data_IF_456109742245
#
_entry.id   IF_456109742245
#
_cell.length_a   1.000
_cell.length_b   1.000
_cell.length_c   1.000
_cell.angle_alpha   90.00
_cell.angle_beta   90.00
_cell.angle_gamma   90.00
#
_symmetry.space_group_name_H-M   'P 1'
#
loop_
_entity.id
_entity.type
_entity.pdbx_description
1 polymer ?
#
# COMPACT_ATOMS: atom_id res chain seq x y z
N UNK A 1 -7.28 -29.56 32.15
CA UNK A 1 -6.81 -28.63 31.84
C UNK A 1 -7.47 -27.15 31.96
N UNK A 2 -7.09 -26.57 32.04
CA UNK A 2 -7.68 -25.13 32.38
C UNK A 2 -7.39 -24.51 31.23
N UNK A 3 -8.25 -24.43 29.64
CA UNK A 3 -8.55 -23.64 29.18
C UNK A 3 -8.51 -22.08 29.73
N UNK A 4 -7.62 -21.56 29.11
CA UNK A 4 -7.95 -20.10 29.22
C UNK A 4 -7.75 -19.26 28.11
N UNK A 5 -8.67 -18.44 27.81
CA UNK A 5 -9.33 -17.57 26.95
C UNK A 5 -8.56 -16.22 27.04
N UNK A 6 -7.59 -15.61 26.30
CA UNK A 6 -7.67 -14.37 26.31
C UNK A 6 -7.86 -13.10 25.20
N UNK A 7 -8.49 -12.55 25.78
CA UNK A 7 -9.55 -11.66 24.75
C UNK A 7 -8.53 -9.96 24.30
N UNK A 8 -8.67 -9.51 23.58
CA UNK A 8 -7.67 -8.19 23.14
C UNK A 8 -8.81 -7.51 22.39
N UNK A 9 -8.96 -5.94 22.64
CA UNK A 9 -9.91 -5.18 22.75
C UNK A 9 -8.94 -4.20 21.84
N UNK A 10 -9.87 -3.20 21.46
CA UNK A 10 -9.05 -1.65 20.99
C UNK A 10 -9.50 -0.72 21.56
N UNK A 11 -8.47 0.13 22.64
CA UNK A 11 -8.89 1.11 23.72
C UNK A 11 -8.40 2.72 22.63
N UNK A 12 -9.26 2.99 22.72
CA UNK A 12 -8.97 4.53 21.85
C UNK A 12 -7.95 5.24 22.30
N UNK A 13 -7.86 5.40 23.60
CA UNK A 13 -6.75 5.68 24.28
C UNK A 13 -5.30 5.50 24.43
N UNK A 14 -5.22 4.18 24.21
CA UNK A 14 -3.84 2.96 23.92
C UNK A 14 -3.23 2.78 22.69
N UNK A 15 -2.55 3.12 22.50
CA UNK A 15 -1.54 2.76 20.86
C UNK A 15 -1.09 1.35 20.85
N UNK A 16 -1.28 1.07 22.17
CA UNK A 16 -0.43 -0.37 22.22
C UNK A 16 -1.59 -1.67 22.06
N UNK A 17 -2.84 -1.23 21.71
CA UNK A 17 -3.65 -1.86 21.87
C UNK A 17 -4.11 -2.33 20.23
N UNK A 18 -5.13 -3.27 19.81
CA UNK A 18 -4.96 -3.69 18.50
C UNK A 18 -5.82 -2.21 18.03
N UNK A 19 -5.45 -2.20 16.60
CA UNK A 19 -5.73 -1.25 15.75
C UNK A 19 -7.77 -0.57 15.63
N UNK A 20 -8.24 -1.82 15.54
CA UNK A 20 -9.80 -1.97 15.55
C UNK A 20 -10.23 -3.26 16.07
N UNK A 21 -12.14 -3.12 16.34
CA UNK A 21 -12.34 -4.39 17.08
C UNK A 21 -12.66 -5.02 15.86
N UNK A 22 -12.91 -4.58 14.73
CA UNK A 22 -13.20 -5.22 13.29
C UNK A 22 -11.95 -5.91 12.69
N UNK A 23 -11.80 -7.46 13.43
CA UNK A 23 -10.60 -8.14 12.54
C UNK A 23 -11.22 -8.84 11.21
N UNK A 24 -10.41 -8.56 10.32
CA UNK A 24 -11.10 -9.00 8.95
C UNK A 24 -9.98 -10.63 8.73
N UNK A 25 -9.11 -10.61 8.49
CA UNK A 25 -8.17 -11.51 8.29
C UNK A 25 -6.75 -11.62 9.45
N UNK A 26 -6.27 -12.93 9.73
CA UNK A 26 -4.82 -12.89 10.19
C UNK A 26 -3.94 -13.53 9.53
N UNK A 27 -2.26 -13.45 9.75
CA UNK A 27 -1.88 -13.92 9.22
C UNK A 27 -0.55 -14.63 9.72
N UNK A 28 0.42 -15.02 9.51
CA UNK A 28 1.56 -15.22 10.24
C UNK A 28 2.48 -14.90 9.45
N UNK A 29 3.35 -14.70 9.46
CA UNK A 29 4.61 -14.25 8.56
C UNK A 29 5.85 -15.21 8.51
N UNK A 30 6.30 -15.14 7.86
CA UNK A 30 7.81 -16.26 7.89
C UNK A 30 8.63 -16.43 8.91
N UNK A 31 8.74 -15.35 9.61
CA UNK A 31 9.39 -15.19 10.84
C UNK A 31 8.47 -15.51 12.34
N UNK A 32 7.29 -15.64 12.04
CA UNK A 32 6.29 -16.11 13.36
C UNK A 32 6.02 -14.87 13.47
N UNK A 33 5.85 -13.78 12.99
CA UNK A 33 5.27 -12.32 13.83
C UNK A 33 3.49 -13.09 13.28
N UNK A 34 2.41 -12.32 13.85
CA UNK A 34 1.46 -12.46 13.96
C UNK A 34 0.52 -10.96 13.63
N UNK A 35 0.06 -11.05 12.13
CA UNK A 35 -0.45 -9.86 11.50
C UNK A 35 -1.97 -9.86 11.81
N UNK A 36 -2.55 -8.65 11.60
CA UNK A 36 -3.68 -8.46 11.36
C UNK A 36 -4.45 -7.72 11.14
N UNK A 37 -5.11 -8.13 9.65
CA UNK A 37 -6.03 -6.91 8.97
C UNK A 37 -7.06 -6.58 9.39
N UNK A 38 -7.71 -5.42 9.36
CA UNK A 38 -8.98 -4.57 10.07
C UNK A 38 -9.80 -3.74 9.24
N UNK A 39 -10.81 -3.75 9.76
CA UNK A 39 -12.10 -2.88 9.06
C UNK A 39 -12.04 -1.53 10.34
N UNK A 40 -11.21 -0.53 9.09
CA UNK A 40 -11.01 0.50 9.71
C UNK A 40 -9.72 1.06 10.40
N UNK A 41 -8.84 0.26 10.73
CA UNK A 41 -7.52 0.16 11.61
C UNK A 41 -6.65 0.05 10.88
N UNK A 42 -6.83 -0.51 9.66
CA UNK A 42 -5.52 -0.93 8.54
C UNK A 42 -4.86 -2.04 9.22
N UNK A 43 -3.70 -1.93 8.90
CA UNK A 43 -2.44 -3.41 9.24
C UNK A 43 -1.99 -2.98 11.12
N UNK A 44 -2.11 -4.07 11.77
CA UNK A 44 -0.89 -4.19 12.38
C UNK A 44 -0.61 -5.47 13.17
N UNK A 45 0.57 -5.80 13.63
CA UNK A 45 1.06 -7.01 14.22
C UNK A 45 1.32 -6.88 15.76
N UNK A 46 1.52 -8.21 16.27
CA UNK A 46 1.33 -8.51 17.50
C UNK A 46 2.90 -8.71 17.95
N UNK A 47 3.74 -7.63 18.62
CA UNK A 47 5.04 -7.99 19.69
C UNK A 47 4.27 -9.39 20.77
N UNK A 48 4.72 -10.45 20.87
CA UNK A 48 4.34 -10.96 21.87
C UNK A 48 5.59 -11.28 22.90
N UNK A 49 6.26 -10.70 23.11
CA UNK A 49 7.59 -10.52 23.90
C UNK A 49 6.82 -9.34 25.06
N UNK A 50 6.74 -8.08 24.30
CA UNK A 50 5.86 -7.06 25.21
C UNK A 50 4.54 -7.29 25.01
N UNK A 51 3.77 -8.13 24.76
CA UNK A 51 2.33 -8.05 24.91
C UNK A 51 1.48 -6.81 23.97
N UNK A 52 2.03 -6.18 23.13
CA UNK A 52 1.19 -5.01 22.70
C UNK A 52 1.42 -5.70 21.17
N UNK A 53 0.06 -4.49 20.68
CA UNK A 53 -0.01 -4.53 19.32
C UNK A 53 1.04 -3.32 18.61
N UNK A 54 1.39 -3.28 17.29
CA UNK A 54 2.25 -2.07 16.76
C UNK A 54 1.26 -1.93 15.52
N UNK A 55 0.70 -0.65 15.33
CA UNK A 55 0.50 -0.11 14.15
C UNK A 55 1.57 0.14 12.88
N UNK A 56 0.68 -0.81 11.79
CA UNK A 56 2.33 -0.86 10.66
C UNK A 56 2.13 0.75 10.13
N UNK A 57 1.13 1.48 10.01
CA UNK A 57 1.17 3.20 9.41
C UNK A 57 0.75 3.98 10.05
N UNK A 58 0.95 4.31 11.12
CA UNK A 58 0.66 5.10 11.96
C UNK A 58 0.14 6.58 11.83
N UNK A 59 0.84 6.97 10.71
CA UNK A 59 0.94 8.32 9.94
C UNK A 59 -0.32 8.33 8.75
N UNK A 60 -0.44 6.92 8.31
CA UNK A 60 -1.28 6.77 7.11
C UNK A 60 -0.39 7.29 5.83
N UNK A 61 0.54 6.85 5.72
CA UNK A 61 1.77 7.74 4.59
C UNK A 61 1.48 6.67 3.67
N UNK A 62 1.53 5.86 3.68
CA UNK A 62 1.43 4.56 3.03
C UNK A 62 0.33 3.22 2.37
N UNK A 63 -0.33 3.41 3.59
CA UNK A 63 -1.66 2.65 2.93
C UNK A 63 -2.75 3.67 2.97
N UNK A 64 -3.26 3.93 1.94
CA UNK A 64 -4.60 4.93 1.45
C UNK A 64 -5.83 4.27 1.56
N UNK A 65 -6.05 3.06 2.48
CA UNK A 65 -7.05 2.54 2.83
C UNK A 65 -7.09 1.68 4.09
N UNK A 66 -7.72 2.36 4.95
CA UNK A 66 -7.52 1.14 6.25
C UNK A 66 -8.44 0.03 6.12
N UNK A 67 -9.16 -0.80 5.07
CA UNK A 67 -9.77 -1.56 5.35
C UNK A 67 -8.36 -2.60 4.52
N UNK A 68 -8.66 -3.54 5.18
CA UNK A 68 -7.48 -4.79 4.82
C UNK A 68 -8.22 -5.92 4.86
N UNK A 69 -8.64 -6.71 4.09
CA UNK A 69 -9.31 -7.64 3.31
C UNK A 69 -8.54 -9.16 3.95
N UNK A 70 -7.24 -9.34 2.94
CA UNK A 70 -6.51 -10.45 3.12
C UNK A 70 -5.24 -10.05 3.22
N UNK A 71 -3.75 -10.83 3.29
CA UNK A 71 -2.60 -10.69 3.41
C UNK A 71 -1.80 -11.70 2.94
N UNK A 72 -1.10 -11.91 1.73
CA UNK A 72 0.05 -12.72 1.39
C UNK A 72 1.40 -12.06 1.72
N UNK A 73 2.20 -13.21 2.08
CA UNK A 73 3.40 -13.03 1.87
C UNK A 73 4.03 -13.77 0.73
N UNK A 74 5.16 -13.08 -0.30
CA UNK A 74 5.55 -13.58 -1.34
C UNK A 74 7.17 -14.27 -1.11
N UNK A 75 8.12 -14.67 -2.14
CA UNK A 75 9.15 -15.08 -1.24
C UNK A 75 10.54 -14.27 -0.93
N UNK A 76 10.19 -12.79 -1.39
CA UNK A 76 11.13 -11.70 -1.15
C UNK A 76 10.68 -11.76 0.10
N UNK A 77 9.94 -11.64 0.86
CA UNK A 77 9.31 -11.59 2.28
C UNK A 77 8.08 -10.16 1.79
N UNK A 78 8.19 -9.51 0.72
CA UNK A 78 6.75 -8.17 0.61
C UNK A 78 5.58 -9.04 1.24
N UNK A 79 4.79 -8.09 1.73
CA UNK A 79 3.59 -8.54 1.98
C UNK A 79 2.60 -7.75 0.58
N UNK A 80 1.42 -8.67 0.09
CA UNK A 80 0.31 -8.13 -1.13
C UNK A 80 -0.74 -8.44 0.15
N UNK A 81 -1.16 -7.43 -0.07
CA UNK A 81 -2.47 -6.88 0.92
C UNK A 81 -3.86 -6.06 0.08
N UNK A 82 -4.45 -6.90 0.31
CA UNK A 82 -6.06 -6.36 -0.40
C UNK A 82 -7.04 -5.56 -0.04
N UNK A 83 -7.71 -4.61 -0.65
CA UNK A 83 -8.61 -3.43 0.33
C UNK A 83 -9.80 -3.49 -0.86
N UNK A 84 -10.54 -2.27 -0.52
CA UNK A 84 -11.72 -2.11 -1.55
C UNK A 84 -11.02 -0.93 -2.29
N UNK A 85 -9.46 -0.92 -2.02
CA UNK A 85 -8.60 0.55 -3.17
C UNK A 85 -7.68 -0.38 -4.11
N UNK A 86 -8.02 -1.86 -4.53
CA UNK A 86 -7.11 -2.58 -5.01
C UNK A 86 -6.35 -3.45 -4.04
N UNK A 87 -4.66 -4.10 -5.18
CA UNK A 87 -4.12 -4.36 -3.74
C UNK A 87 -2.76 -3.56 -3.88
N UNK A 88 -2.23 -3.62 -2.42
CA UNK A 88 -1.06 -3.17 -2.31
C UNK A 88 0.52 -4.11 -2.07
N UNK A 89 1.58 -3.95 -2.51
CA UNK A 89 3.28 -4.40 -2.29
C UNK A 89 3.48 -3.73 -1.58
N UNK A 90 4.21 -3.92 -0.27
CA UNK A 90 4.41 -3.39 0.81
C UNK A 90 5.75 -3.99 1.28
N UNK A 91 6.99 -3.66 1.92
CA UNK A 91 7.99 -4.17 2.75
C UNK A 91 7.20 -4.11 4.42
N UNK A 92 7.54 -4.81 4.77
CA UNK A 92 6.74 -5.01 6.32
C UNK A 92 7.89 -4.51 7.37
N UNK A 93 9.23 -4.30 6.27
CA UNK A 93 10.33 -4.38 8.00
C UNK A 93 10.48 -2.59 7.52
N UNK A 94 11.05 -2.58 6.06
CA UNK A 94 11.66 -1.02 5.86
C UNK A 94 10.74 -0.28 5.18
N UNK A 95 9.45 -0.50 5.29
CA UNK A 95 8.08 0.51 4.88
C UNK A 95 8.54 1.41 4.05
N UNK A 96 9.44 1.26 3.28
CA UNK A 96 10.20 2.23 2.26
C UNK A 96 9.22 1.51 0.59
N UNK A 97 8.98 0.61 0.25
CA UNK A 97 8.62 -0.10 -0.92
C UNK A 97 6.76 0.16 -0.77
N UNK A 98 6.30 0.99 -1.41
CA UNK A 98 4.76 0.72 -1.61
C UNK A 98 4.46 0.89 -2.73
N UNK A 99 3.59 -0.04 -3.44
CA UNK A 99 2.94 0.17 -5.04
C UNK A 99 1.71 -0.38 -5.05
N UNK A 100 0.74 0.66 -5.37
CA UNK A 100 -0.24 0.00 -5.46
C UNK A 100 -0.88 -0.21 -6.80
N UNK A 101 -1.58 -1.75 -6.86
CA UNK A 101 -2.40 -2.26 -8.21
C UNK A 101 -3.48 -1.95 -7.94
N UNK A 102 -4.67 -1.24 -9.42
CA UNK A 102 -5.93 -1.17 -9.55
C UNK A 102 -6.37 -2.23 -10.56
N UNK A 103 -7.35 -1.28 -11.39
CA UNK A 103 -7.85 -1.76 -12.62
C UNK A 103 -7.81 -1.33 -13.65
N UNK A 104 -6.51 -0.32 -13.50
CA UNK A 104 -5.39 0.27 -14.98
C UNK A 104 -4.63 -0.59 -14.48
N UNK A 105 -4.11 -1.30 -13.78
CA UNK A 105 -2.91 -2.42 -13.80
C UNK A 105 -3.44 -3.59 -14.16
N UNK A 106 -4.76 -4.16 -14.60
CA UNK A 106 -4.72 -5.03 -15.14
C UNK A 106 -5.85 -6.04 -13.79
N UNK A 107 -6.25 -4.94 -12.68
CA UNK A 107 -6.89 -6.25 -11.97
C UNK A 107 -8.64 -6.34 -12.04
N UNK A 108 -9.12 -7.32 -11.80
CA UNK A 108 -10.65 -7.46 -12.01
C UNK A 108 -11.62 -6.61 -11.55
N UNK A 109 -11.00 -5.55 -10.80
CA UNK A 109 -11.59 -4.38 -10.13
C UNK A 109 -10.84 -3.59 -8.95
N UNK A 110 -11.03 -2.91 -7.85
CA UNK A 110 -10.79 -2.21 -7.38
C UNK A 110 -11.15 -2.80 -5.76
N UNK A 111 -12.32 -3.02 -5.87
CA UNK A 111 -13.02 -4.30 -4.52
C UNK A 111 -12.42 -5.37 -4.62
N UNK A 112 -11.80 -6.24 -3.67
CA UNK A 112 -11.52 -7.21 -3.18
C UNK A 112 -12.34 -7.83 -2.09
N UNK A 113 -12.84 -9.32 -1.78
CA UNK A 113 -13.57 -9.52 -0.79
C UNK A 113 -12.56 -10.05 0.34
N UNK A 114 -13.54 -10.53 1.40
CA UNK A 114 -12.68 -10.55 2.75
C UNK A 114 -11.80 -11.98 2.68
N UNK A 115 -10.72 -12.12 3.32
CA UNK A 115 -10.33 -13.72 3.00
C UNK A 115 -10.42 -14.58 1.98
N UNK A 116 -10.49 -13.87 0.81
CA UNK A 116 -10.20 -14.16 -0.25
C UNK A 116 -8.95 -14.10 -1.04
N UNK A 117 -7.80 -15.13 -0.56
CA UNK A 117 -6.67 -14.70 -1.07
C UNK A 117 -5.87 -16.88 -0.70
N UNK A 118 -5.17 -16.29 -1.54
CA UNK A 118 -4.68 -18.22 -1.43
C UNK A 118 -3.13 -17.75 -1.85
N UNK A 119 -1.82 -18.39 -1.50
CA UNK A 119 -0.51 -18.53 -2.15
C UNK A 119 -0.38 -19.51 -2.48
N UNK A 120 0.08 -20.54 -3.78
CA UNK A 120 -0.19 -21.43 -4.04
C UNK A 120 1.50 -22.04 -3.83
N UNK A 121 1.73 -23.35 -3.90
CA UNK A 121 3.24 -23.62 -3.44
C UNK A 121 3.97 -23.48 -4.21
N UNK A 122 3.57 -23.19 -5.97
CA UNK A 122 4.49 -22.86 -6.82
C UNK A 122 4.71 -21.22 -6.41
N UNK A 123 4.39 -20.70 -5.39
CA UNK A 123 4.71 -19.11 -4.82
C UNK A 123 2.98 -18.52 -5.78
N UNK A 124 2.19 -18.57 -6.64
CA UNK A 124 1.29 -17.85 -7.44
C UNK A 124 1.06 -17.13 -5.88
N UNK A 125 0.33 -16.10 -6.22
CA UNK A 125 -0.82 -15.62 -5.15
C UNK A 125 -2.02 -15.46 -5.91
N UNK A 126 -3.06 -15.63 -5.64
CA UNK A 126 -4.64 -15.43 -5.52
C UNK A 126 -5.54 -14.39 -4.87
N UNK A 127 -6.05 -13.69 -5.41
CA UNK A 127 -6.94 -12.61 -4.98
C UNK A 127 -8.72 -12.71 -5.58
N UNK A 128 -9.47 -12.91 -4.93
CA UNK A 128 -10.64 -12.78 -5.11
C UNK A 128 -10.97 -11.41 -4.87
N UNK A 129 -12.47 -11.00 -5.87
CA UNK A 129 -12.84 -9.99 -5.88
C UNK A 129 -14.80 -9.87 -6.48
N UNK A 130 -14.70 -8.74 -6.38
CA UNK A 130 -16.43 -8.37 -6.84
C UNK A 130 -16.55 -9.13 -8.37
N UNK A 131 -16.02 -8.96 -9.27
CA UNK A 131 -15.40 -9.78 -10.94
C UNK A 131 -14.73 -10.44 -11.39
N UNK A 132 -14.30 -11.86 -10.00
CA UNK A 132 -13.96 -13.12 -10.15
C UNK A 132 -12.44 -12.86 -9.47
N UNK A 133 -11.51 -13.43 -9.86
CA UNK A 133 -10.50 -13.15 -9.16
C UNK A 133 -9.16 -12.95 -10.15
N UNK A 134 -7.96 -12.10 -9.30
CA UNK A 134 -6.92 -12.43 -10.06
C UNK A 134 -5.54 -13.31 -9.94
N UNK A 135 -4.85 -13.84 -10.77
CA UNK A 135 -3.63 -14.66 -10.28
C UNK A 135 -2.68 -14.27 -10.46
N UNK A 136 -1.12 -14.07 -9.99
CA UNK A 136 0.31 -13.35 -10.09
C UNK A 136 1.38 -14.11 -10.03
N UNK A 137 2.10 -14.12 -10.56
CA UNK A 137 3.90 -14.52 -10.20
C UNK A 137 4.24 -13.23 -9.13
N UNK A 138 4.66 -13.28 -8.05
CA UNK A 138 4.93 -11.92 -7.32
C UNK A 138 6.27 -11.05 -8.32
N UNK A 139 7.58 -12.45 -8.39
CA UNK A 139 8.50 -11.90 -9.30
C UNK A 139 8.50 -11.34 -10.49
N UNK A 140 7.50 -11.17 -11.39
CA UNK A 140 7.51 -10.92 -12.36
C UNK A 140 6.97 -9.34 -12.05
N UNK A 141 7.01 -8.49 -11.47
CA UNK A 141 6.81 -7.13 -10.98
C UNK A 141 7.90 -6.92 -10.50
N UNK A 142 8.90 -6.35 -11.77
CA UNK A 142 9.71 -5.37 -10.97
C UNK A 142 9.61 -4.33 -11.21
N UNK A 143 10.24 -3.47 -10.39
CA UNK A 143 10.24 -2.02 -10.31
C UNK A 143 10.83 -1.79 -11.18
N UNK A 144 10.06 -0.35 -12.27
CA UNK A 144 11.23 0.22 -13.35
C UNK A 144 11.85 1.33 -12.32
N UNK A 145 12.88 1.01 -12.36
CA UNK A 145 14.04 1.69 -11.99
C UNK A 145 14.34 3.17 -12.55
N UNK A 146 13.41 3.00 -13.92
CA UNK A 146 13.74 4.58 -14.82
C UNK A 146 13.19 5.36 -14.63
N UNK A 147 13.64 6.60 -14.20
CA UNK A 147 12.74 7.45 -13.67
C UNK A 147 13.15 8.76 -14.66
N UNK A 148 11.91 8.75 -15.79
CA UNK A 148 12.32 9.44 -17.05
C UNK A 148 12.72 10.95 -16.76
N UNK A 149 13.25 11.65 -17.27
CA UNK A 149 13.82 12.71 -17.34
C UNK A 149 12.44 13.77 -17.49
N UNK A 150 12.51 14.72 -16.63
CA UNK A 150 11.39 15.76 -16.42
C UNK A 150 11.50 16.77 -17.41
N UNK A 151 11.17 17.01 -18.42
CA UNK A 151 11.39 18.43 -19.33
C UNK A 151 10.26 19.61 -18.68
N UNK A 152 10.91 21.00 -18.37
CA UNK A 152 9.60 21.77 -18.09
C UNK A 152 9.79 22.78 -19.40
N UNK A 153 8.67 22.30 -20.62
CA UNK A 153 8.82 23.13 -21.85
C UNK A 153 7.99 24.32 -22.11
N UNK A 154 7.33 24.54 -21.14
CA UNK A 154 6.43 25.96 -20.83
C UNK A 154 6.04 26.15 -19.59
N UNK A 155 5.89 27.44 -18.85
CA UNK A 155 5.10 27.87 -17.63
C UNK A 155 4.50 29.06 -17.94
N UNK A 156 2.99 28.86 -17.85
CA UNK A 156 1.90 29.95 -17.62
C UNK A 156 1.24 30.10 -16.71
N UNK A 157 1.33 31.68 -16.40
CA UNK A 157 0.58 32.11 -15.31
C UNK A 157 -0.70 32.31 -15.84
N UNK A 158 -1.81 32.32 -14.87
CA UNK A 158 -3.31 32.32 -15.17
C UNK A 158 -3.46 34.17 -15.12
N UNK A 159 -2.23 35.05 -14.72
CA UNK A 159 -2.87 35.91 -14.99
C UNK A 159 -1.81 36.34 -15.85
N UNK A 160 -1.68 37.83 -16.59
CA UNK A 160 -0.58 38.22 -17.80
C UNK A 160 0.53 38.89 -16.64
N UNK A 161 1.30 38.27 -16.54
CA UNK A 161 2.53 38.36 -15.72
C UNK A 161 3.73 38.90 -17.41
N UNK A 162 4.61 40.05 -17.69
CA UNK A 162 5.36 40.21 -18.31
C UNK A 162 6.68 39.17 -18.43
N UNK A 163 6.89 38.60 -19.63
CA UNK A 163 7.80 37.49 -19.80
C UNK A 163 9.34 37.90 -19.10
N UNK A 164 9.60 39.30 -18.29
CA UNK A 164 10.47 39.45 -18.37
C UNK A 164 10.24 38.76 -16.03
N UNK A 165 8.93 38.60 -15.67
CA UNK A 165 8.65 38.61 -14.61
C UNK A 165 9.12 36.67 -14.67
N UNK A 166 8.31 36.13 -15.39
CA UNK A 166 9.13 34.59 -15.58
C UNK A 166 10.75 34.29 -15.43
N UNK A 167 11.54 35.63 -16.35
CA UNK A 167 12.70 35.34 -16.45
C UNK A 167 13.41 35.40 -14.98
N UNK A 168 12.84 36.17 -14.19
CA UNK A 168 12.96 36.49 -13.20
C UNK A 168 12.47 35.72 -12.09
N UNK A 169 11.77 35.14 -11.94
CA UNK A 169 11.41 33.94 -11.19
C UNK A 169 12.53 32.24 -11.55
N UNK A 170 12.60 32.33 -12.80
CA UNK A 170 13.14 30.95 -13.13
C UNK A 170 14.84 31.30 -12.78
N UNK A 171 15.33 32.62 -12.38
CA UNK A 171 16.64 32.89 -11.76
C UNK A 171 16.90 33.31 -10.75
N UNK A 172 16.02 32.67 -9.73
CA UNK A 172 16.10 32.78 -8.05
C UNK A 172 16.70 31.13 -7.99
N UNK A 173 17.68 31.37 -7.48
CA UNK A 173 18.59 30.38 -6.50
C UNK A 173 17.54 29.38 -5.57
N UNK A 174 16.32 29.25 -5.42
CA UNK A 174 15.73 28.91 -4.84
C UNK A 174 14.78 27.63 -5.63
N UNK A 175 14.81 26.17 -4.68
CA UNK A 175 14.35 25.51 -5.27
C UNK A 175 12.90 25.75 -5.90
N UNK A 176 12.19 25.64 -6.97
CA UNK A 176 10.73 25.87 -7.87
C UNK A 176 9.91 24.27 -7.28
N UNK A 177 9.87 24.33 -6.06
CA UNK A 177 8.45 23.53 -5.76
C UNK A 177 7.08 23.53 -7.22
N UNK A 178 7.39 22.80 -7.92
CA UNK A 178 6.18 22.24 -8.77
C UNK A 178 5.66 21.08 -8.50
N UNK A 179 4.54 21.09 -8.38
CA UNK A 179 3.56 19.74 -7.51
C UNK A 179 2.97 19.15 -8.81
N UNK A 180 4.13 18.10 -9.73
CA UNK A 180 3.45 17.33 -10.78
C UNK A 180 2.48 16.29 -10.52
N UNK A 181 1.49 16.29 -10.60
CA UNK A 181 0.64 15.29 -10.72
C UNK A 181 0.94 14.58 -11.91
N UNK A 182 1.96 13.32 -11.41
CA UNK A 182 2.42 12.52 -12.07
C UNK A 182 1.34 11.12 -12.49
N UNK A 183 0.48 11.03 -13.64
CA UNK A 183 -0.28 10.35 -14.03
C UNK A 183 0.76 8.89 -15.04
N UNK A 184 0.26 8.09 -14.16
CA UNK A 184 1.10 6.88 -14.84
C UNK A 184 1.22 6.53 -16.47
N UNK A 185 2.26 7.23 -17.44
CA UNK A 185 1.97 6.59 -18.91
C UNK A 185 0.97 5.71 -19.14
N UNK A 186 0.07 5.58 -19.70
CA UNK A 186 -0.76 4.75 -20.17
C UNK A 186 0.16 3.51 -21.28
N UNK A 187 -0.39 2.58 -21.40
CA UNK A 187 0.19 1.31 -21.97
C UNK A 187 0.10 1.70 -23.17
N UNK A 188 -0.48 2.87 -24.04
CA UNK A 188 -0.15 2.47 -25.42
C UNK A 188 0.85 4.32 -25.96
N UNK A 189 1.35 4.24 -24.46
CA UNK A 189 2.28 5.39 -24.95
C UNK A 189 3.96 5.11 -25.05
N UNK A 190 3.99 3.35 -24.93
CA UNK A 190 5.10 2.73 -25.58
C UNK A 190 4.74 1.82 -26.57
N UNK A 191 5.45 2.60 -28.13
CA UNK A 191 5.77 2.34 -29.23
C UNK A 191 7.35 2.51 -29.08
#
# INVERSE_FOLDING_TARGET
MNAHWKHYQHEREDSTTITSNSVITLFEDAKGTMWFGTNGGGLCSFDAKEKRFIEFDPHNTLLPNKVIYAIEQDQGGDFWVSSNAGIFKINPVTKDHFRQFTINDGLQGNQFIARSSLKSSEGKLYFGGINGFNVFQPEQFVDNKYIPPVYVTDIRLPYQTDEQEVKKLLQLDKPLYICLLYTSPSPRDVE
#
